data_IF_488660718176
#
_entry.id   IF_488660718176
#
_cell.length_a   1.000
_cell.length_b   1.000
_cell.length_c   1.000
_cell.angle_alpha   90.00
_cell.angle_beta   90.00
_cell.angle_gamma   90.00
#
_symmetry.space_group_name_H-M   'P 1'
#
loop_
_entity.id
_entity.type
_entity.pdbx_description
1 polymer ?
#
# COMPACT_ATOMS: atom_id res chain seq x y z
N UNK A 1 9.04 11.32 10.76
CA UNK A 1 9.21 11.18 9.86
C UNK A 1 10.47 10.90 9.02
N UNK A 2 10.25 10.11 7.97
CA UNK A 2 11.08 8.88 7.47
C UNK A 2 11.64 9.36 6.07
N UNK A 3 10.70 9.96 5.06
CA UNK A 3 10.37 9.99 3.77
C UNK A 3 10.24 11.78 3.19
N UNK A 4 11.10 11.70 2.39
CA UNK A 4 10.34 13.62 2.26
C UNK A 4 9.75 13.76 1.45
N UNK A 5 8.81 14.92 1.42
CA UNK A 5 7.59 15.06 1.06
C UNK A 5 7.45 14.96 -0.34
N UNK A 6 7.97 15.35 -1.21
CA UNK A 6 8.27 15.24 -2.96
C UNK A 6 8.73 13.96 -2.79
N UNK A 7 9.38 13.70 -2.61
CA UNK A 7 9.50 12.08 -2.62
C UNK A 7 8.24 10.85 -2.51
N UNK A 8 7.98 11.32 -1.48
CA UNK A 8 6.88 10.18 -1.10
C UNK A 8 5.84 10.54 -2.26
N UNK A 9 5.22 11.99 -2.60
CA UNK A 9 4.22 12.60 -3.52
C UNK A 9 4.59 11.93 -4.95
N UNK A 10 6.34 11.50 -5.45
CA UNK A 10 6.39 10.67 -6.57
C UNK A 10 5.66 9.73 -6.56
N UNK A 11 6.25 8.53 -5.23
CA UNK A 11 6.43 7.58 -5.66
C UNK A 11 4.86 6.90 -5.50
N UNK A 12 3.82 7.85 -4.55
CA UNK A 12 2.54 7.63 -4.58
C UNK A 12 2.07 7.86 -6.42
N UNK A 13 2.02 8.65 -6.95
CA UNK A 13 1.87 9.06 -8.32
C UNK A 13 2.47 7.47 -9.05
N UNK A 14 3.42 7.10 -9.11
CA UNK A 14 3.62 5.59 -9.28
C UNK A 14 3.28 4.33 -9.01
N UNK A 15 2.71 4.31 -7.82
CA UNK A 15 1.91 3.43 -7.48
C UNK A 15 -0.28 4.03 -7.42
N UNK A 16 -0.57 4.91 -8.64
CA UNK A 16 -1.83 5.39 -8.63
C UNK A 16 -2.06 4.22 -9.95
N UNK A 17 -1.33 3.86 -11.00
CA UNK A 17 -2.08 3.16 -12.12
C UNK A 17 -1.76 1.70 -11.44
N UNK A 18 -1.37 1.44 -10.17
CA UNK A 18 -1.36 -0.41 -10.35
C UNK A 18 -2.68 -0.21 -9.46
N UNK A 19 -3.55 0.40 -8.91
CA UNK A 19 -4.77 0.16 -7.86
C UNK A 19 -5.32 -0.15 -8.97
N UNK A 20 -5.92 -1.05 -8.99
CA UNK A 20 -7.36 -1.90 -9.58
C UNK A 20 -8.04 -0.97 -9.61
N UNK A 21 -9.65 -0.77 -10.88
CA UNK A 21 -10.48 -0.12 -11.26
C UNK A 21 -11.62 -0.65 -9.75
N UNK A 22 -11.97 0.47 -9.06
CA UNK A 22 -12.96 0.76 -8.18
C UNK A 22 -12.62 0.32 -6.87
N UNK A 23 -11.26 0.12 -6.47
CA UNK A 23 -10.23 0.01 -5.30
C UNK A 23 -10.20 1.71 -5.14
N UNK A 24 -9.84 2.01 -3.62
CA UNK A 24 -9.15 2.82 -3.31
C UNK A 24 -8.20 2.73 -2.83
N UNK A 25 -7.00 3.77 -2.87
CA UNK A 25 -5.70 3.47 -2.70
C UNK A 25 -5.66 2.96 -1.21
N UNK A 26 -6.34 3.72 -0.22
CA UNK A 26 -6.86 2.77 1.00
C UNK A 26 -6.45 1.39 0.97
N UNK A 27 -7.70 0.93 0.29
CA UNK A 27 -7.88 -0.69 -0.32
C UNK A 27 -6.91 -1.02 -0.42
N UNK A 28 -5.84 -0.73 -1.80
CA UNK A 28 -5.03 -1.44 -2.48
C UNK A 28 -3.79 -1.50 -1.49
N UNK A 29 -3.52 -0.65 -0.65
CA UNK A 29 -2.80 -0.59 0.45
C UNK A 29 -2.72 -1.96 1.52
N UNK A 30 -3.67 -2.08 1.83
CA UNK A 30 -4.00 -2.78 2.82
C UNK A 30 -4.22 -3.99 2.25
N UNK A 31 -4.60 -4.62 0.74
CA UNK A 31 -4.68 -5.62 0.23
C UNK A 31 -3.28 -6.17 -0.32
N UNK A 32 -2.38 -5.13 -0.02
CA UNK A 32 -0.83 -5.42 -0.40
C UNK A 32 -0.39 -5.87 0.90
N UNK A 33 -0.60 -5.44 1.96
CA UNK A 33 -0.07 -6.17 3.13
C UNK A 33 -0.96 -7.24 3.31
N UNK A 34 -2.29 -7.84 3.31
CA UNK A 34 -2.31 -8.95 3.29
C UNK A 34 -2.01 -9.98 2.08
N UNK A 35 -1.16 -9.66 1.46
CA UNK A 35 -0.62 -10.63 0.52
C UNK A 35 0.43 -11.82 0.91
N UNK A 36 1.05 -10.90 1.96
CA UNK A 36 2.42 -11.57 2.62
C UNK A 36 1.53 -12.91 3.31
N UNK A 37 2.29 -13.65 3.64
CA UNK A 37 1.86 -15.17 4.23
C UNK A 37 2.03 -15.11 5.95
N UNK A 38 3.21 -14.33 6.00
CA UNK A 38 3.64 -13.92 7.33
C UNK A 38 2.63 -13.16 8.19
N UNK A 39 1.65 -12.22 7.40
CA UNK A 39 0.22 -11.46 8.11
C UNK A 39 -0.68 -12.19 7.90
N UNK A 40 -1.02 -12.47 9.31
CA UNK A 40 -2.59 -13.11 9.21
C UNK A 40 -3.76 -11.92 9.79
N UNK A 41 -3.26 -10.67 9.96
CA UNK A 41 -4.45 -9.32 10.53
C UNK A 41 -3.43 -8.24 10.03
N UNK A 42 -4.69 -7.20 9.35
CA UNK A 42 -4.27 -5.93 9.66
C UNK A 42 -5.07 -4.82 10.39
N UNK A 43 -4.37 -3.95 11.45
CA UNK A 43 -5.13 -3.39 12.30
C UNK A 43 -4.91 -2.16 11.37
N UNK A 44 -6.23 -1.13 10.54
CA UNK A 44 -6.20 -0.26 10.08
C UNK A 44 -7.58 0.52 11.18
N UNK A 45 -6.86 1.95 10.96
CA UNK A 45 -7.32 3.18 11.64
C UNK A 45 -8.29 3.67 11.12
N UNK A 46 -9.29 4.09 11.89
CA UNK A 46 -10.59 4.86 10.95
C UNK A 46 -10.74 5.85 11.60
N UNK A 47 -11.17 7.36 11.00
CA UNK A 47 -11.60 8.53 12.00
C UNK A 47 -13.56 8.19 11.53
N UNK A 48 -13.76 7.68 10.64
CA UNK A 48 -15.52 7.54 10.46
C UNK A 48 -15.59 6.28 10.18
N UNK A 49 -16.92 6.02 10.30
CA UNK A 49 -17.66 4.54 9.77
C UNK A 49 -17.14 4.33 8.54
N UNK A 50 -17.54 5.25 7.63
CA UNK A 50 -17.10 4.53 5.93
C UNK A 50 -15.81 4.23 5.88
N UNK A 51 -15.08 4.68 6.45
CA UNK A 51 -13.44 4.50 6.48
C UNK A 51 -13.03 2.76 7.54
N UNK A 52 -14.22 2.65 8.00
CA UNK A 52 -14.19 1.48 8.56
C UNK A 52 -14.08 0.61 7.81
N UNK A 53 -15.60 0.41 7.32
CA UNK A 53 -15.98 0.06 6.11
C UNK A 53 -15.12 -0.49 4.66
N UNK A 54 -14.68 0.79 4.38
CA UNK A 54 -13.70 0.83 3.28
C UNK A 54 -12.41 -0.43 3.57
N UNK A 55 -12.13 -0.50 5.30
CA UNK A 55 -11.08 -0.99 5.55
C UNK A 55 -11.30 -2.68 5.10
N UNK A 56 -12.49 -3.05 5.76
CA UNK A 56 -12.82 -4.79 5.56
C UNK A 56 -13.27 -4.72 4.25
N UNK A 57 -13.38 -4.05 3.23
CA UNK A 57 -13.67 -4.71 1.91
C UNK A 57 -12.05 -4.52 1.25
N UNK A 58 -11.16 -4.24 1.64
CA UNK A 58 -9.98 -4.57 1.16
C UNK A 58 -9.45 -6.44 1.13
N UNK A 59 -10.22 -6.72 2.03
CA UNK A 59 -10.08 -8.07 2.29
C UNK A 59 -10.58 -8.97 0.88
N UNK A 60 -11.73 -8.38 0.37
CA UNK A 60 -12.22 -8.59 -0.60
C UNK A 60 -11.95 -8.80 -1.73
N UNK A 61 -10.85 -7.69 -2.13
CA UNK A 61 -9.98 -7.62 -3.19
C UNK A 61 -9.46 -8.90 -3.84
N UNK A 62 -9.79 -8.84 -5.47
CA UNK A 62 -8.86 -9.99 -5.83
C UNK A 62 -7.35 -10.36 -5.51
N UNK A 63 -6.93 -11.44 -5.65
CA UNK A 63 -5.31 -11.18 -5.36
C UNK A 63 -4.62 -10.03 -5.84
N UNK A 64 -3.61 -8.94 -5.52
CA UNK A 64 -2.85 -8.72 -6.59
C UNK A 64 -2.07 -9.78 -7.56
N UNK A 65 -1.51 -8.95 -8.48
CA UNK A 65 -0.93 -9.90 -9.56
C UNK A 65 0.53 -10.03 -9.55
N UNK A 66 1.65 -10.99 -9.42
CA UNK A 66 2.79 -10.79 -9.28
C UNK A 66 3.29 -9.62 -10.13
N UNK A 67 3.14 -9.29 -10.77
CA UNK A 67 3.45 -8.26 -11.30
C UNK A 67 3.33 -6.81 -10.62
N UNK A 68 2.00 -7.11 -10.51
CA UNK A 68 1.57 -5.51 -9.11
C UNK A 68 2.52 -5.44 -8.25
N UNK A 69 2.85 -6.75 -7.05
CA UNK A 69 3.40 -6.59 -6.07
C UNK A 69 5.05 -6.75 -6.56
N UNK A 70 5.68 -6.67 -7.63
CA UNK A 70 6.74 -6.67 -7.84
C UNK A 70 7.49 -5.13 -8.26
N UNK A 71 5.98 -4.78 -8.77
CA UNK A 71 6.08 -2.76 -9.38
C UNK A 71 6.14 -2.52 -8.15
N UNK A 72 5.22 -2.37 -6.76
CA UNK A 72 5.72 -1.83 -5.79
C UNK A 72 6.55 -1.85 -4.89
N UNK A 73 7.49 -2.87 -5.07
CA UNK A 73 9.00 -3.52 -4.31
C UNK A 73 9.66 -2.45 -5.30
N UNK A 74 9.89 -2.33 -6.29
CA UNK A 74 10.49 -1.58 -7.17
C UNK A 74 10.38 -0.09 -6.73
N UNK A 75 9.34 0.28 -6.97
CA UNK A 75 8.96 1.68 -6.08
C UNK A 75 9.56 2.12 -4.91
N UNK A 76 9.10 1.22 -4.07
CA UNK A 76 9.99 1.26 -2.73
C UNK A 76 11.70 1.40 -2.54
N UNK A 77 12.04 0.61 -3.58
CA UNK A 77 13.53 0.60 -3.80
C UNK A 77 14.45 2.03 -4.40
N UNK A 78 13.55 2.34 -5.36
CA UNK A 78 13.81 3.65 -6.38
C UNK A 78 13.70 5.29 -5.05
N UNK A 79 12.34 5.19 -4.15
CA UNK A 79 12.06 6.19 -3.59
C UNK A 79 12.14 6.15 -2.32
N UNK A 80 12.09 5.30 -1.66
CA UNK A 80 11.96 4.75 -0.42
C UNK A 80 12.64 4.49 0.39
N UNK A 81 13.41 3.09 0.36
CA UNK A 81 14.55 2.35 0.74
C UNK A 81 15.36 3.19 1.65
N UNK A 82 16.45 3.95 0.43
CA UNK A 82 17.60 4.84 0.80
C UNK A 82 17.52 5.59 2.40
N UNK A 83 15.88 6.51 2.46
CA UNK A 83 16.02 7.42 3.36
C UNK A 83 15.54 6.57 4.78
N UNK A 84 14.78 5.67 4.85
CA UNK A 84 14.36 4.91 5.86
C UNK A 84 15.24 3.49 5.99
N UNK A 85 15.83 3.01 5.23
CA UNK A 85 16.40 1.54 5.62
C UNK A 85 17.33 1.65 6.74
N UNK A 86 18.07 2.66 6.94
CA UNK A 86 19.17 2.53 8.15
C UNK A 86 18.79 3.28 9.40
N UNK A 87 17.69 3.32 9.15
CA UNK A 87 16.24 3.29 11.05
C UNK A 87 16.26 2.33 11.59
N UNK A 88 15.81 0.79 11.19
CA UNK A 88 15.66 -0.37 11.24
C UNK A 88 16.76 -1.46 11.58
#
# INVERSE_FOLDING_TARGET
SGVDYETGLQAVEELRPLVPPGASMAQFALRWILMFPEVTTVIAGAKNPQQAEDNTHAAELPPLSEETMRRVEEIYDKYIRAQVQARW
#
